data_IF_534879401225
#
_entry.id   IF_534879401225
#
_cell.length_a   1.000
_cell.length_b   1.000
_cell.length_c   1.000
_cell.angle_alpha   90.00
_cell.angle_beta   90.00
_cell.angle_gamma   90.00
#
_symmetry.space_group_name_H-M   'P 1'
#
loop_
_entity.id
_entity.type
_entity.pdbx_description
1 polymer ?
#
# COMPACT_ATOMS: atom_id res chain seq x y z
N UNK A 1 4.07 -5.09 12.10
CA UNK A 1 3.97 -6.21 11.80
C UNK A 1 5.46 -6.57 11.26
N UNK A 2 5.91 -7.84 11.74
CA UNK A 2 7.35 -7.84 11.99
C UNK A 2 7.74 -8.97 10.70
N UNK A 3 7.03 -9.17 9.81
CA UNK A 3 7.77 -10.53 8.63
C UNK A 3 7.51 -9.90 7.82
N UNK A 4 7.31 -8.57 7.06
CA UNK A 4 7.35 -7.52 5.68
C UNK A 4 8.60 -6.66 5.83
N UNK A 5 9.67 -6.62 5.38
CA UNK A 5 10.82 -6.09 5.20
C UNK A 5 10.59 -5.11 3.82
N UNK A 6 10.40 -3.68 3.72
CA UNK A 6 10.04 -2.46 2.90
C UNK A 6 10.72 -1.83 3.27
N UNK A 7 11.47 -1.53 3.03
CA UNK A 7 12.67 0.21 3.32
C UNK A 7 11.60 1.35 3.76
N UNK A 8 10.75 1.81 3.08
CA UNK A 8 9.18 2.57 3.59
C UNK A 8 8.53 2.27 4.53
N UNK A 9 8.73 1.18 5.62
CA UNK A 9 8.29 0.51 6.39
C UNK A 9 9.54 0.33 7.80
N UNK A 10 10.45 0.53 7.57
CA UNK A 10 12.08 0.62 8.09
C UNK A 10 11.67 1.98 9.53
N UNK A 11 12.20 1.47 10.91
CA UNK A 11 12.14 2.80 11.43
C UNK A 11 12.90 4.11 10.87
N UNK A 12 12.55 4.91 11.55
CA UNK A 12 13.20 6.09 11.53
C UNK A 12 14.62 6.35 12.01
N UNK A 13 15.20 7.13 11.33
CA UNK A 13 16.96 7.48 12.37
C UNK A 13 16.13 8.23 13.78
N UNK A 14 15.77 7.69 14.75
CA UNK A 14 15.67 8.84 15.96
C UNK A 14 16.36 7.77 17.08
N UNK A 15 16.49 8.26 18.52
CA UNK A 15 17.07 7.49 19.61
C UNK A 15 15.74 6.77 20.07
N UNK A 16 14.15 6.86 19.67
CA UNK A 16 13.05 6.05 19.99
C UNK A 16 12.87 4.64 19.18
N UNK A 17 13.86 3.88 18.37
CA UNK A 17 13.97 3.44 17.17
C UNK A 17 13.50 1.88 17.22
N UNK A 18 12.53 1.53 17.48
CA UNK A 18 11.17 0.81 18.42
C UNK A 18 9.79 1.20 17.44
N UNK A 19 9.47 2.29 16.99
CA UNK A 19 8.20 2.86 16.28
C UNK A 19 8.61 2.62 14.85
N UNK A 20 8.20 1.78 13.76
CA UNK A 20 7.74 1.49 12.46
C UNK A 20 6.97 2.26 12.31
N UNK A 21 6.56 3.50 12.36
CA UNK A 21 5.74 3.94 11.12
C UNK A 21 6.17 4.19 9.90
N UNK A 22 5.34 3.69 9.13
CA UNK A 22 4.88 3.56 7.84
C UNK A 22 5.25 5.34 7.24
N UNK A 23 6.35 5.56 6.56
CA UNK A 23 6.56 6.78 5.57
C UNK A 23 7.20 7.35 5.99
N UNK A 24 7.98 7.47 7.34
CA UNK A 24 8.91 8.02 8.13
C UNK A 24 10.07 8.53 7.56
N UNK A 25 10.44 7.71 6.47
CA UNK A 25 11.56 7.80 5.60
C UNK A 25 11.24 8.39 4.50
N UNK A 26 10.30 8.43 4.04
CA UNK A 26 9.81 9.59 2.42
C UNK A 26 11.03 11.00 2.70
N UNK A 27 11.18 11.09 1.36
CA UNK A 27 11.73 12.72 1.11
C UNK A 27 11.11 13.38 1.72
N UNK A 28 11.52 14.81 1.70
CA UNK A 28 10.60 15.90 2.36
C UNK A 28 10.10 16.90 1.37
N UNK A 29 8.79 17.46 1.55
CA UNK A 29 8.23 17.77 0.37
C UNK A 29 8.52 19.17 0.09
N UNK A 30 7.35 20.29 -0.54
CA UNK A 30 6.36 19.44 -0.96
C UNK A 30 6.38 18.77 -2.17
N UNK A 31 5.42 18.50 -3.17
CA UNK A 31 5.34 17.95 -4.20
C UNK A 31 4.24 17.95 -5.23
N UNK A 32 4.74 18.15 -6.57
CA UNK A 32 3.29 18.26 -7.16
C UNK A 32 2.58 17.43 -7.14
N UNK A 33 3.78 16.32 -7.43
CA UNK A 33 2.79 14.92 -7.67
C UNK A 33 3.59 13.62 -7.34
N UNK A 34 2.66 13.25 -6.56
CA UNK A 34 3.38 11.71 -5.69
C UNK A 34 2.44 10.47 -6.47
N UNK A 35 2.93 9.36 -6.44
CA UNK A 35 3.08 8.18 -7.21
C UNK A 35 2.95 6.84 -6.28
N UNK A 36 2.13 6.60 -6.21
CA UNK A 36 2.30 5.12 -5.06
C UNK A 36 1.64 3.73 -6.35
N UNK A 37 2.92 3.99 -7.26
CA UNK A 37 2.18 2.38 -7.98
C UNK A 37 3.04 1.25 -7.88
N UNK A 38 2.71 -0.21 -7.50
CA UNK A 38 3.00 -1.23 -7.12
C UNK A 38 3.68 -1.23 -5.60
N UNK A 39 3.10 -0.54 -5.09
CA UNK A 39 3.72 -0.37 -3.24
C UNK A 39 2.36 -1.36 -2.80
N UNK A 40 1.05 -0.45 -2.50
CA UNK A 40 0.15 -0.29 -0.97
C UNK A 40 0.01 -1.94 -1.12
N UNK A 41 -0.22 -3.01 -2.20
CA UNK A 41 -0.62 -4.03 -1.58
C UNK A 41 0.57 -4.80 -0.95
N UNK A 42 1.99 -4.24 -0.85
CA UNK A 42 3.31 -5.03 -0.29
C UNK A 42 3.14 -4.46 1.11
N UNK A 43 2.34 -3.70 1.60
CA UNK A 43 2.23 -3.17 2.93
C UNK A 43 1.42 -3.76 3.84
N UNK A 44 1.58 -4.55 5.06
CA UNK A 44 0.64 -5.30 5.61
C UNK A 44 0.28 -4.27 6.83
N UNK A 45 -1.52 -4.46 6.74
CA UNK A 45 -2.31 -4.03 8.04
C UNK A 45 -3.40 -2.98 7.25
N UNK A 46 -4.26 -2.64 7.39
CA UNK A 46 -5.35 -1.40 7.01
C UNK A 46 -4.24 0.04 7.34
N UNK A 47 -4.07 -0.10 8.89
CA UNK A 47 -3.60 0.89 9.77
C UNK A 47 -2.34 1.52 9.09
N UNK A 48 -1.88 0.97 8.67
CA UNK A 48 0.07 0.67 8.37
C UNK A 48 -0.26 1.38 6.27
N UNK A 49 -1.15 1.03 5.88
CA UNK A 49 -1.53 1.53 4.91
C UNK A 49 -1.90 2.78 4.47
N UNK A 50 -2.83 3.30 5.83
CA UNK A 50 -3.42 4.79 5.73
C UNK A 50 -2.33 5.75 6.24
N UNK A 51 -1.22 5.11 6.92
CA UNK A 51 -0.57 6.32 7.59
C UNK A 51 0.60 6.28 6.63
N UNK A 52 0.93 5.36 5.79
CA UNK A 52 1.82 5.06 4.56
C UNK A 52 0.90 6.37 3.54
N UNK A 53 -0.23 6.26 3.47
CA UNK A 53 -0.91 7.45 2.84
C UNK A 53 -0.70 8.62 2.98
N UNK A 54 -0.84 8.81 4.17
CA UNK A 54 -0.87 10.18 4.97
C UNK A 54 0.73 10.41 4.75
N UNK A 55 0.98 10.23 5.70
CA UNK A 55 2.56 10.20 4.81
C UNK A 55 3.00 10.71 3.49
N UNK A 56 2.60 10.53 2.57
CA UNK A 56 2.56 10.63 1.51
C UNK A 56 1.45 12.31 1.40
N UNK A 57 0.46 12.20 1.71
CA UNK A 57 -0.42 13.43 1.33
C UNK A 57 0.55 14.56 1.96
N UNK A 58 0.14 14.23 2.89
CA UNK A 58 1.23 15.40 4.13
C UNK A 58 2.37 16.27 3.23
N UNK A 59 3.12 15.70 2.20
CA UNK A 59 4.33 15.96 1.65
C UNK A 59 3.88 16.35 0.01
N UNK A 60 2.37 16.62 -0.12
CA UNK A 60 1.99 17.25 -1.55
C UNK A 60 1.09 18.66 -1.54
N UNK A 61 2.15 19.43 -2.53
CA UNK A 61 2.39 20.77 -3.14
C UNK A 61 0.77 21.17 -2.54
N UNK A 62 0.18 22.34 -2.06
CA UNK A 62 -1.03 22.71 -2.66
C UNK A 62 -1.84 22.35 -3.99
N UNK A 63 -2.60 21.89 -4.36
CA UNK A 63 -3.16 21.56 -5.83
C UNK A 63 -2.48 20.20 -6.00
N UNK A 64 -1.24 19.35 -5.52
CA UNK A 64 -0.85 18.28 -5.51
C UNK A 64 -1.31 17.24 -5.72
N UNK A 65 -1.09 16.49 -6.57
CA UNK A 65 -1.60 15.09 -7.09
C UNK A 65 -0.88 14.11 -6.30
N UNK A 66 -2.11 12.94 -5.77
CA UNK A 66 -1.92 11.43 -4.98
C UNK A 66 -2.40 10.52 -6.17
N UNK A 67 -1.46 9.93 -7.11
CA UNK A 67 -2.02 8.83 -7.86
C UNK A 67 -1.50 7.14 -7.09
N UNK A 68 -2.58 6.70 -7.08
CA UNK A 68 -2.24 5.29 -6.53
C UNK A 68 -3.05 4.07 -7.35
N UNK A 69 -2.32 3.05 -7.19
CA UNK A 69 -2.84 1.75 -7.69
C UNK A 69 -2.68 0.66 -6.54
N UNK A 70 -3.79 -0.35 -6.68
CA UNK A 70 -3.72 -1.80 -5.94
C UNK A 70 -4.13 -2.59 -6.93
N UNK A 71 -3.70 -4.04 -6.34
CA UNK A 71 -3.85 -4.88 -7.33
C UNK A 71 -5.30 -5.45 -6.77
N UNK A 72 -5.72 -6.08 -8.18
CA UNK A 72 -7.02 -7.20 -7.81
C UNK A 72 -6.56 -8.33 -8.49
N UNK A 73 -6.12 -9.01 -7.66
CA UNK A 73 -5.59 -10.41 -8.38
C UNK A 73 -5.54 -11.68 -7.38
N UNK A 74 -6.41 -11.42 -6.21
CA UNK A 74 -6.58 -12.58 -5.33
C UNK A 74 -7.58 -13.67 -6.10
N UNK A 75 -8.61 -13.34 -7.04
CA UNK A 75 -9.63 -13.75 -7.69
C UNK A 75 -9.34 -14.24 -9.00
N UNK A 76 -8.19 -14.20 -9.23
CA UNK A 76 -7.57 -14.62 -10.77
C UNK A 76 -6.57 -16.03 -10.78
N UNK A 77 -7.23 -16.64 -11.76
CA UNK A 77 -6.87 -17.64 -12.31
C UNK A 77 -5.15 -18.07 -12.17
N UNK A 78 -4.69 -17.33 -12.88
CA UNK A 78 -2.93 -17.06 -12.99
C UNK A 78 -2.87 -16.91 -12.00
N UNK A 79 -3.31 -16.28 -10.89
CA UNK A 79 -2.01 -16.25 -9.41
C UNK A 79 -2.24 -17.31 -8.14
N UNK A 80 -3.69 -17.42 -8.63
CA UNK A 80 -4.08 -18.79 -7.79
C UNK A 80 -2.85 -19.98 -7.62
N UNK A 81 -2.24 -20.12 -8.63
CA UNK A 81 -1.35 -21.12 -8.35
C UNK A 81 0.22 -20.82 -8.10
N UNK A 82 -0.13 -19.73 -7.44
CA UNK A 82 1.27 -19.19 -7.10
C UNK A 82 0.98 -18.83 -5.26
N UNK A 83 0.04 -19.14 -5.01
CA UNK A 83 -0.67 -18.85 -3.87
C UNK A 83 0.32 -20.24 -2.55
N UNK A 84 0.71 -19.56 -1.76
CA UNK A 84 1.39 -20.31 -1.02
C UNK A 84 0.95 -20.26 0.42
N UNK A 85 0.55 -21.44 0.72
CA UNK A 85 -0.10 -21.78 2.28
C UNK A 85 0.88 -20.81 3.32
N UNK A 86 -0.41 -20.13 4.09
CA UNK A 86 0.57 -19.56 5.48
C UNK A 86 1.19 -20.16 6.38
N UNK A 87 1.13 -22.07 6.56
CA UNK A 87 1.46 -22.75 7.14
C UNK A 87 3.18 -23.30 6.82
N UNK A 88 3.19 -22.63 5.50
CA UNK A 88 4.83 -23.22 5.14
C UNK A 88 5.36 -21.91 4.79
N UNK A 89 5.09 -20.57 5.71
CA UNK A 89 5.96 -19.74 5.82
C UNK A 89 7.02 -19.82 7.43
N UNK A 90 6.04 -20.70 8.16
CA UNK A 90 6.32 -20.50 9.50
C UNK A 90 8.38 -21.18 9.56
N UNK A 91 8.54 -22.53 8.47
CA UNK A 91 9.83 -22.51 8.43
C UNK A 91 10.28 -21.63 8.38
N UNK A 92 10.17 -20.83 7.01
CA UNK A 92 10.91 -19.60 6.29
C UNK A 92 11.09 -18.25 7.49
N UNK A 93 10.43 -18.21 8.01
CA UNK A 93 10.22 -16.84 9.62
C UNK A 93 10.75 -17.52 10.64
N UNK A 94 11.48 -18.77 11.16
CA UNK A 94 11.53 -19.19 12.01
C UNK A 94 10.07 -19.15 12.79
N UNK A 95 9.22 -19.23 12.95
CA UNK A 95 8.30 -19.22 13.64
C UNK A 95 6.94 -19.30 13.26
N UNK A 96 5.62 -20.25 13.51
CA UNK A 96 4.56 -19.85 12.95
C UNK A 96 3.91 -18.60 12.73
N UNK A 97 2.93 -18.52 11.97
CA UNK A 97 1.91 -16.91 11.61
C UNK A 97 0.45 -17.23 12.39
N UNK A 98 -0.22 -16.74 13.51
CA UNK A 98 -1.02 -16.93 13.90
C UNK A 98 -1.89 -15.99 12.80
N UNK A 99 -3.68 -17.12 12.41
CA UNK A 99 -4.31 -16.39 11.27
C UNK A 99 -4.92 -15.36 11.49
N UNK A 100 -5.03 -15.19 13.30
CA UNK A 100 -5.84 -13.77 13.32
C UNK A 100 -5.23 -12.46 13.43
N UNK A 101 -4.07 -12.53 12.97
CA UNK A 101 -3.45 -11.29 12.32
C UNK A 101 -3.42 -10.98 10.57
N UNK A 102 -3.89 -12.03 10.24
CA UNK A 102 -4.28 -12.17 8.74
C UNK A 102 -5.28 -11.24 8.18
N UNK A 103 -6.14 -10.43 7.25
CA UNK A 103 -6.91 -9.61 7.43
C UNK A 103 -7.44 -10.55 5.56
N UNK A 104 -8.64 -10.52 5.72
CA UNK A 104 -9.18 -11.80 4.31
C UNK A 104 -7.90 -10.96 3.22
N UNK A 105 -7.74 -9.94 3.02
CA UNK A 105 -7.02 -10.08 1.91
C UNK A 105 -5.29 -10.22 1.66
N UNK A 106 -4.94 -10.94 2.49
CA UNK A 106 -3.60 -11.35 2.84
C UNK A 106 -3.17 -12.85 1.67
N UNK A 107 -2.02 -12.40 1.20
CA UNK A 107 -1.83 -14.02 0.76
C UNK A 107 0.02 -13.70 0.78
N UNK A 108 0.24 -15.23 0.53
CA UNK A 108 1.67 -14.74 0.04
C UNK A 108 1.95 -15.58 -1.00
N UNK A 109 2.72 -15.21 -2.00
CA UNK A 109 3.10 -15.64 -3.44
C UNK A 109 4.19 -15.67 -3.56
N UNK A 110 4.40 -17.22 -4.37
CA UNK A 110 5.69 -17.36 -4.92
C UNK A 110 6.37 -16.52 -6.15
N UNK A 111 7.41 -15.76 -6.14
CA UNK A 111 8.00 -15.27 -7.30
C UNK A 111 8.95 -15.83 -7.88
N UNK A 112 8.81 -16.38 -9.38
CA UNK A 112 9.22 -16.59 -10.40
C UNK A 112 9.37 -18.26 -9.97
N UNK A 113 9.72 -19.19 -11.20
CA UNK A 113 9.39 -20.62 -10.68
C UNK A 113 10.65 -21.83 -9.51
N UNK A 114 11.62 -20.94 -9.01
CA UNK A 114 12.19 -21.77 -7.66
C UNK A 114 11.19 -21.88 -6.90
N UNK A 115 10.98 -22.86 -6.31
CA UNK A 115 10.23 -23.30 -5.39
C UNK A 115 11.06 -23.22 -3.84
N UNK A 116 11.82 -23.32 -3.82
CA UNK A 116 12.91 -22.36 -2.94
C UNK A 116 12.97 -21.46 -2.68
N UNK A 117 12.37 -20.35 -3.22
CA UNK A 117 12.73 -18.68 -3.59
C UNK A 117 11.52 -18.66 -2.07
N UNK A 118 11.97 -17.05 -0.67
CA UNK A 118 10.93 -16.90 0.00
C UNK A 118 9.63 -16.52 -0.59
N UNK A 119 8.60 -17.00 -0.36
CA UNK A 119 7.69 -16.36 -0.82
C UNK A 119 7.35 -14.28 -0.09
N UNK A 120 6.08 -13.96 -1.26
CA UNK A 120 6.57 -12.36 -0.59
C UNK A 120 5.21 -11.68 -0.16
N UNK A 121 4.79 -11.59 0.61
CA UNK A 121 3.69 -10.68 0.84
C UNK A 121 2.48 -10.16 -0.25
N UNK A 122 1.65 -10.08 -0.16
CA UNK A 122 0.99 -9.27 -0.90
C UNK A 122 -0.61 -9.67 -0.43
N UNK A 123 -1.71 -7.85 -0.58
CA UNK A 123 -2.66 -7.60 0.21
C UNK A 123 -3.55 -7.32 -1.19
N UNK A 124 -4.49 -7.74 -1.09
CA UNK A 124 -5.77 -7.26 -2.20
C UNK A 124 -6.98 -6.29 -1.18
N UNK A 125 -6.44 -5.13 -1.63
CA UNK A 125 -7.48 -3.91 -0.80
C UNK A 125 -8.52 -4.18 -1.22
N UNK A 126 -9.34 -4.35 -0.26
CA UNK A 126 -11.25 -4.56 0.02
C UNK A 126 -11.90 -3.07 -0.75
N UNK A 127 -12.65 -3.12 -1.16
CA UNK A 127 -13.62 -2.33 -1.86
C UNK A 127 -13.85 -1.39 -0.78
N UNK A 128 -14.39 -1.52 0.23
CA UNK A 128 -14.49 -0.61 1.46
C UNK A 128 -13.32 0.21 2.08
N UNK A 129 -12.08 -0.75 2.22
CA UNK A 129 -11.29 0.43 2.29
C UNK A 129 -10.30 0.86 1.36
N UNK A 130 -10.55 0.71 0.02
CA UNK A 130 -10.22 1.57 -1.36
C UNK A 130 -11.32 2.60 -1.46
N UNK A 131 -12.24 3.00 -0.99
CA UNK A 131 -13.16 3.83 -1.14
C UNK A 131 -13.11 4.72 -0.18
N UNK A 132 -12.55 4.66 1.25
CA UNK A 132 -12.64 5.24 2.62
C UNK A 132 -11.49 6.18 2.22
N UNK A 133 -10.18 5.72 1.74
CA UNK A 133 -9.34 6.72 1.59
C UNK A 133 -9.33 8.31 1.54
N UNK A 134 -9.93 8.45 0.54
CA UNK A 134 -10.18 10.14 -0.54
C UNK A 134 -10.83 11.08 1.21
N UNK A 135 -11.77 10.28 1.52
CA UNK A 135 -11.98 10.85 3.26
C UNK A 135 -11.03 11.04 3.91
N UNK A 136 -10.23 10.05 4.46
CA UNK A 136 -9.31 9.50 5.71
C UNK A 136 -8.28 10.32 5.49
N UNK A 137 -7.80 10.84 4.27
CA UNK A 137 -6.83 11.64 4.00
C UNK A 137 -6.92 13.08 3.59
N UNK A 138 -8.70 13.74 3.92
CA UNK A 138 -8.83 14.80 3.48
C UNK A 138 -8.62 15.14 1.95
N UNK A 139 -8.52 14.38 1.15
CA UNK A 139 -8.00 14.87 -0.62
C UNK A 139 -9.46 15.01 -0.99
N UNK A 140 -9.37 15.57 -2.12
CA UNK A 140 -10.56 15.21 -3.36
C UNK A 140 -10.56 14.87 -4.14
N UNK A 141 -11.31 14.02 -4.29
CA UNK A 141 -11.33 12.73 -5.59
C UNK A 141 -11.30 13.44 -7.01
N UNK A 142 -10.44 13.10 -7.89
CA UNK A 142 -10.22 13.56 -9.08
C UNK A 142 -10.80 12.39 -10.13
N UNK A 143 -10.17 11.01 -9.81
CA UNK A 143 -10.58 10.41 -10.68
C UNK A 143 -10.33 9.13 -9.96
N UNK A 144 -11.53 8.03 -10.32
CA UNK A 144 -11.00 6.37 -9.59
C UNK A 144 -11.72 5.52 -10.98
N UNK A 145 -10.69 4.60 -11.19
CA UNK A 145 -10.76 3.77 -12.36
C UNK A 145 -10.09 2.16 -11.97
N UNK A 146 -10.69 1.37 -13.02
CA UNK A 146 -10.00 0.11 -13.24
C UNK A 146 -9.29 0.43 -14.43
N UNK A 147 -7.98 -0.38 -14.62
CA UNK A 147 -7.17 -0.29 -15.64
C UNK A 147 -6.13 -1.91 -15.65
N UNK A 148 -5.53 -2.24 -16.53
CA UNK A 148 -4.86 -3.56 -16.39
C UNK A 148 -5.23 -4.96 -16.57
N UNK A 149 -3.90 -6.00 -16.99
CA UNK A 149 -4.26 -7.23 -17.58
C UNK A 149 -5.35 -7.47 -18.41
N UNK A 150 -5.59 -8.56 -19.13
CA UNK A 150 -6.23 -9.00 -20.21
C UNK A 150 -8.07 -8.27 -20.60
N UNK A 151 -8.23 -8.69 -19.10
CA UNK A 151 -9.78 -7.82 -18.45
C UNK A 151 -9.85 -6.29 -18.24
N UNK A 152 -9.04 -5.50 -18.44
CA UNK A 152 -8.84 -4.44 -18.24
C UNK A 152 -8.74 -3.95 -16.38
N UNK A 153 -9.27 -4.67 -16.15
CA UNK A 153 -9.54 -4.62 -14.23
C UNK A 153 -8.65 -5.27 -13.60
N UNK A 154 -7.39 -5.50 -13.78
CA UNK A 154 -6.04 -6.04 -12.82
C UNK A 154 -6.00 -5.15 -11.34
N UNK A 155 -6.33 -3.89 -11.60
CA UNK A 155 -5.58 -2.61 -11.17
C UNK A 155 -6.68 -1.58 -10.37
N UNK A 156 -6.95 -1.23 -9.74
CA UNK A 156 -7.78 -0.04 -9.35
C UNK A 156 -7.00 1.31 -8.78
N UNK A 157 -7.68 2.18 -9.44
CA UNK A 157 -6.04 3.35 -9.31
C UNK A 157 -7.49 4.65 -8.51
N UNK A 158 -6.74 5.61 -7.88
CA UNK A 158 -7.11 6.74 -7.47
C UNK A 158 -5.95 7.67 -7.76
N UNK A 159 -6.66 8.84 -8.76
CA UNK A 159 -6.25 10.18 -8.87
C UNK A 159 -7.31 11.24 -7.54
N UNK A 160 -6.43 11.45 -6.76
CA UNK A 160 -6.94 12.63 -5.13
C UNK A 160 -6.10 14.11 -5.37
N UNK A 161 -6.69 14.84 -5.31
CA UNK A 161 -5.94 15.90 -4.80
C UNK A 161 -6.15 16.78 -3.64
N UNK A 162 -4.96 17.64 -3.32
CA UNK A 162 -4.58 18.40 -2.25
C UNK A 162 -5.69 20.02 -2.35
N UNK A 163 -6.12 19.99 -1.68
CA UNK A 163 -7.17 21.84 -1.91
C UNK A 163 -5.42 22.88 -1.80
N UNK A 164 -6.14 23.64 -3.28
CA UNK A 164 -5.26 25.00 -3.48
C UNK A 164 -5.15 25.84 -2.02
N UNK A 165 -4.16 26.26 -2.08
CA UNK A 165 -4.41 27.43 -0.65
C UNK A 165 -5.09 28.42 -1.32
N UNK A 166 -6.47 28.72 0.05
CA UNK A 166 -6.85 29.77 -1.15
C UNK A 166 -5.75 31.28 -0.60
N UNK A 167 -5.49 31.98 -1.92
CA UNK A 167 -4.97 33.09 -1.90
C UNK A 167 -5.85 34.52 -0.63
N UNK A 168 -5.04 34.57 0.00
CA UNK A 168 -5.30 35.67 1.18
C UNK A 168 -5.97 36.56 0.11
N UNK A 169 -7.46 37.08 0.06
CA UNK A 169 -7.73 37.96 -0.58
C UNK A 169 -6.99 39.39 -1.04
N UNK A 170 -6.82 39.47 -2.77
CA UNK A 170 -5.63 40.65 -2.92
C UNK A 170 -6.25 41.50 -3.00
N UNK A 171 -5.94 42.41 -2.55
CA UNK A 171 -6.61 43.66 -2.21
C UNK A 171 -6.77 44.97 -3.63
#
# INVERSE_FOLDING_TARGET
>A
CEWVLQDFLEPGPGPEGDSREPGARLPEGPFDLIALMGVLHHVPGRDWRLDLLRAAARRLAPGGLLALATWQFADRERFARRIVPWSEAGPVLGRPIDPRQLEPGDRLLRFGDDPTAPPRYCHQVSADEFGSWPAALGLTPVATYASDGAEGDLNRYWLLRRAWEQEPDRP
#
